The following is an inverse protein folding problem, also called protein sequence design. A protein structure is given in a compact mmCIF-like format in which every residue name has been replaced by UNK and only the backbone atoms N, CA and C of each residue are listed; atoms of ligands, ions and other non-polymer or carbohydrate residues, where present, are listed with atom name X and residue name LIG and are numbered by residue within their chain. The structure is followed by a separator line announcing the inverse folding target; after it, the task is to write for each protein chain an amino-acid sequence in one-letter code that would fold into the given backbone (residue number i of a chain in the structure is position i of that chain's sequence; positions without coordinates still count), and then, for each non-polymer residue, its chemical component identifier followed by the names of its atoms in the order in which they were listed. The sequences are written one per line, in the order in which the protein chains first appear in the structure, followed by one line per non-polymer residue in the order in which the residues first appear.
data_IF_449175575410
#
_entry.id   IF_449175575410
#
_cell.length_a   1.000
_cell.length_b   1.000
_cell.length_c   1.000
_cell.angle_alpha   90.00
_cell.angle_beta   90.00
_cell.angle_gamma   90.00
#
_symmetry.space_group_name_H-M   'P 1'
#
loop_
_entity.id
_entity.type
_entity.pdbx_description
1 polymer ?
#
# COMPACT_ATOMS: atom_id res chain seq x y z
N UNK A 1 61.66 -32.92 -51.13
CA UNK A 1 60.82 -32.05 -50.13
C UNK A 1 59.85 -32.77 -49.77
N UNK A 2 59.80 -32.71 -48.22
CA UNK A 2 59.12 -34.26 -47.84
C UNK A 2 57.69 -33.59 -46.86
N UNK A 3 56.79 -34.14 -46.74
CA UNK A 3 55.35 -33.64 -46.79
C UNK A 3 55.29 -34.00 -45.28
N UNK A 4 54.70 -33.02 -44.42
CA UNK A 4 54.17 -33.45 -43.20
C UNK A 4 53.31 -34.03 -42.89
N UNK A 5 53.28 -35.28 -42.39
CA UNK A 5 52.38 -36.24 -41.48
C UNK A 5 52.59 -35.91 -39.39
N UNK A 6 51.11 -35.75 -38.89
CA UNK A 6 51.04 -35.39 -37.79
C UNK A 6 49.61 -34.90 -37.76
N UNK A 7 49.48 -35.65 -36.35
CA UNK A 7 47.67 -36.60 -36.66
C UNK A 7 46.80 -36.45 -36.29
N UNK A 8 45.55 -36.68 -36.12
CA UNK A 8 44.09 -36.73 -35.75
C UNK A 8 43.63 -36.20 -34.37
N UNK A 9 43.96 -35.19 -33.79
CA UNK A 9 43.03 -34.29 -33.28
C UNK A 9 42.41 -33.07 -33.88
N UNK A 10 41.27 -33.66 -34.42
CA UNK A 10 40.39 -31.83 -35.17
C UNK A 10 39.04 -32.44 -35.11
N UNK A 11 37.90 -32.86 -33.60
CA UNK A 11 37.07 -32.86 -33.34
C UNK A 11 36.96 -31.33 -32.70
N UNK A 12 35.73 -30.82 -33.81
CA UNK A 12 35.54 -29.71 -33.26
C UNK A 12 33.90 -30.15 -33.15
N UNK A 13 33.04 -30.85 -32.67
CA UNK A 13 31.33 -31.38 -32.94
C UNK A 13 30.73 -32.33 -31.49
N UNK A 14 30.74 -31.11 -30.85
CA UNK A 14 29.41 -31.25 -30.14
C UNK A 14 28.19 -29.99 -30.43
N UNK A 15 27.25 -30.26 -30.50
CA UNK A 15 26.29 -29.23 -31.03
C UNK A 15 26.15 -28.51 -29.69
N UNK A 16 26.57 -27.51 -29.58
CA UNK A 16 25.97 -26.32 -28.66
C UNK A 16 24.54 -25.83 -28.37
N UNK A 17 24.01 -26.44 -27.51
CA UNK A 17 22.30 -26.23 -27.43
C UNK A 17 21.94 -24.57 -27.90
N UNK A 18 21.26 -25.07 -29.08
CA UNK A 18 20.74 -23.93 -29.76
C UNK A 18 20.19 -22.50 -29.09
N UNK A 19 21.05 -21.58 -28.89
CA UNK A 19 20.59 -20.15 -28.74
C UNK A 19 19.22 -19.93 -29.51
N UNK A 20 18.54 -20.21 -30.18
CA UNK A 20 17.20 -20.23 -30.75
C UNK A 20 16.35 -20.40 -29.95
N UNK A 21 15.99 -21.16 -29.43
CA UNK A 21 14.96 -21.26 -28.28
C UNK A 21 14.99 -20.16 -27.63
N UNK A 22 16.39 -19.69 -26.72
CA UNK A 22 15.92 -18.09 -25.84
C UNK A 22 15.73 -17.01 -26.92
N UNK A 23 16.34 -17.21 -27.92
CA UNK A 23 15.27 -15.81 -28.32
C UNK A 23 14.15 -15.77 -29.31
N UNK A 24 13.64 -17.18 -29.45
CA UNK A 24 12.18 -17.34 -29.42
C UNK A 24 10.90 -17.17 -28.76
N UNK A 25 11.13 -17.09 -27.36
CA UNK A 25 11.25 -17.02 -26.11
C UNK A 25 10.97 -15.38 -26.06
N UNK A 26 11.95 -15.00 -25.63
CA UNK A 26 12.03 -13.32 -25.68
C UNK A 26 11.40 -12.44 -27.01
N UNK A 27 11.12 -13.24 -27.64
CA UNK A 27 10.81 -12.43 -28.87
C UNK A 27 9.20 -12.80 -28.89
N UNK A 28 8.48 -13.94 -28.01
CA UNK A 28 7.21 -14.20 -27.28
C UNK A 28 6.81 -13.43 -26.67
N UNK A 29 7.57 -12.98 -25.46
CA UNK A 29 7.64 -11.99 -24.45
C UNK A 29 7.83 -11.05 -24.93
N UNK A 30 8.52 -10.46 -25.91
CA UNK A 30 8.54 -8.72 -26.39
C UNK A 30 6.94 -9.04 -26.96
N UNK A 31 6.48 -9.65 -27.77
CA UNK A 31 5.32 -9.50 -28.77
C UNK A 31 4.25 -9.42 -27.55
N UNK A 32 4.27 -10.16 -26.10
CA UNK A 32 3.20 -9.89 -25.93
C UNK A 32 3.44 -8.66 -24.67
N UNK A 33 4.13 -8.42 -24.27
CA UNK A 33 4.61 -7.28 -23.55
C UNK A 33 4.03 -6.03 -24.70
N UNK A 34 4.44 -5.99 -26.09
CA UNK A 34 4.25 -5.10 -26.91
C UNK A 34 2.37 -5.09 -26.90
N UNK A 35 1.85 -6.47 -27.02
CA UNK A 35 0.41 -6.41 -26.93
C UNK A 35 -0.19 -5.57 -26.34
N UNK A 36 0.32 -6.34 -24.63
CA UNK A 36 -0.17 -5.60 -23.46
C UNK A 36 -0.22 -4.25 -23.59
N UNK A 37 1.00 -3.49 -23.56
CA UNK A 37 1.58 -1.87 -24.22
C UNK A 37 0.61 -1.21 -25.42
N UNK A 38 0.05 -2.27 -26.31
CA UNK A 38 -0.87 -1.99 -27.65
C UNK A 38 -2.26 -2.14 -26.91
N UNK A 39 -2.25 -2.84 -26.09
CA UNK A 39 -3.76 -2.62 -25.44
C UNK A 39 -3.99 -1.46 -24.61
N UNK A 40 -3.19 -1.04 -24.00
CA UNK A 40 -3.09 -0.29 -23.20
C UNK A 40 -3.23 1.26 -23.73
N UNK A 41 -2.36 1.27 -24.78
CA UNK A 41 -2.37 2.67 -25.90
C UNK A 41 -4.05 2.05 -27.28
N UNK A 42 -3.86 1.24 -27.28
CA UNK A 42 -5.87 1.51 -28.18
C UNK A 42 -6.87 1.15 -27.50
N UNK A 43 -7.07 1.11 -26.28
CA UNK A 43 -8.36 1.88 -25.56
C UNK A 43 -8.15 3.07 -25.45
N UNK A 44 -8.14 3.95 -26.67
CA UNK A 44 -8.78 5.16 -26.67
C UNK A 44 -9.82 5.43 -25.69
N UNK A 45 -9.15 5.77 -24.89
CA UNK A 45 -10.22 6.43 -23.74
C UNK A 45 -10.94 7.40 -24.06
N UNK A 46 -11.81 7.71 -24.88
CA UNK A 46 -12.11 8.57 -25.40
C UNK A 46 -13.39 9.68 -24.41
N UNK A 47 -13.47 9.40 -23.50
CA UNK A 47 -14.60 9.61 -22.77
C UNK A 47 -14.13 9.81 -21.28
N UNK A 48 -14.14 11.15 -20.40
CA UNK A 48 -13.85 11.13 -19.21
C UNK A 48 -14.22 9.60 -18.39
N UNK A 49 -15.77 9.48 -18.32
CA UNK A 49 -16.18 8.36 -17.44
C UNK A 49 -15.44 6.58 -17.64
N UNK A 50 -14.47 6.58 -19.03
CA UNK A 50 -13.80 5.49 -19.18
C UNK A 50 -12.36 5.85 -18.72
N UNK A 51 -11.98 7.04 -18.52
CA UNK A 51 -10.54 7.29 -17.78
C UNK A 51 -10.93 6.75 -16.83
N UNK A 52 -11.85 7.27 -15.89
CA UNK A 52 -12.10 7.02 -14.33
C UNK A 52 -12.16 5.73 -14.32
N UNK A 53 -12.76 5.17 -15.25
CA UNK A 53 -13.02 3.62 -14.48
C UNK A 53 -11.62 2.89 -14.90
N UNK A 54 -11.08 3.14 -15.77
CA UNK A 54 -9.72 2.64 -15.63
C UNK A 54 -8.68 3.11 -14.89
N UNK A 55 -8.70 4.41 -14.57
CA UNK A 55 -7.72 4.67 -13.31
C UNK A 55 -8.16 3.98 -12.13
N UNK A 56 -9.37 3.89 -11.62
CA UNK A 56 -10.63 3.09 -10.44
C UNK A 56 -9.96 1.83 -10.78
N UNK A 57 -10.12 1.20 -11.99
CA UNK A 57 -9.38 -0.15 -11.89
C UNK A 57 -8.10 -0.61 -11.68
N UNK A 58 -7.04 0.19 -11.76
CA UNK A 58 -5.56 0.10 -11.82
C UNK A 58 -5.37 0.49 -10.16
N UNK A 59 -6.05 1.53 -9.72
CA UNK A 59 -5.71 1.93 -8.64
C UNK A 59 -6.29 1.34 -7.57
N UNK A 60 -7.44 0.51 -7.74
CA UNK A 60 -8.55 -0.57 -6.64
C UNK A 60 -7.53 -1.36 -6.95
N UNK A 61 -6.64 -2.18 -7.64
CA UNK A 61 -5.61 -3.10 -7.45
C UNK A 61 -5.35 -3.84 -6.16
N UNK A 62 -5.40 -4.88 -5.56
CA UNK A 62 -4.45 -5.17 -3.91
C UNK A 62 -3.28 -5.06 -4.08
N UNK A 63 -2.42 -4.50 -4.89
CA UNK A 63 -0.97 -4.27 -5.27
C UNK A 63 -1.19 -2.20 -4.95
N UNK A 64 -2.30 -1.94 -5.54
CA UNK A 64 -1.82 -0.45 -5.08
C UNK A 64 -2.71 0.26 -3.98
N UNK A 65 -1.79 -0.17 -2.93
CA UNK A 65 -1.93 0.56 -1.41
C UNK A 65 -1.01 1.67 -1.72
N UNK A 66 -2.08 2.68 -0.98
CA UNK A 66 -1.46 3.76 -0.83
C UNK A 66 -1.67 4.39 0.82
N UNK A 67 -0.49 5.05 1.48
CA UNK A 67 0.17 6.12 2.94
C UNK A 67 -0.53 6.94 2.49
N UNK A 68 -1.73 7.19 3.30
CA UNK A 68 -2.89 8.07 3.45
C UNK A 68 -2.04 9.25 4.89
N UNK A 69 -1.65 8.30 5.61
CA UNK A 69 -0.92 9.25 7.20
C UNK A 69 0.18 8.32 7.67
N UNK A 70 0.92 8.83 8.69
CA UNK A 70 1.20 8.57 9.70
C UNK A 70 0.77 8.74 10.58
N UNK A 71 0.64 8.49 12.04
CA UNK A 71 0.23 8.67 13.05
C UNK A 71 1.33 8.21 14.57
N UNK A 72 1.39 9.04 15.48
CA UNK A 72 1.92 8.50 16.61
C UNK A 72 0.90 7.97 17.93
N UNK A 73 0.87 6.88 18.10
CA UNK A 73 0.31 6.64 19.05
C UNK A 73 1.05 6.30 20.00
N UNK A 74 0.53 6.24 21.58
CA UNK A 74 1.09 5.56 23.00
C UNK A 74 0.98 4.16 22.09
N UNK A 75 2.31 3.53 23.10
CA UNK A 75 2.15 2.02 23.02
C UNK A 75 1.28 1.05 24.63
N UNK A 76 1.23 1.76 25.27
CA UNK A 76 0.77 1.44 26.81
C UNK A 76 0.10 2.70 27.11
N UNK A 77 -1.43 2.65 27.91
CA UNK A 77 -2.12 2.78 28.84
C UNK A 77 -0.96 4.30 29.55
N UNK A 78 -1.81 5.39 29.56
CA UNK A 78 -0.65 6.41 30.32
C UNK A 78 -0.67 5.98 32.10
N UNK A 79 -1.64 5.00 32.45
CA UNK A 79 -1.32 4.61 34.08
C UNK A 79 0.13 4.07 34.38
N UNK A 80 1.01 3.39 32.98
CA UNK A 80 2.09 2.27 33.18
C UNK A 80 3.04 2.91 32.69
N UNK A 81 3.10 4.50 32.47
CA UNK A 81 3.90 5.25 31.82
C UNK A 81 5.18 5.79 33.30
N UNK A 82 5.87 4.50 33.37
CA UNK A 82 6.81 5.03 34.27
C UNK A 82 7.69 6.15 33.83
N UNK A 83 7.57 7.66 34.62
CA UNK A 83 8.61 8.38 34.43
C UNK A 83 9.85 8.33 34.71
N UNK A 84 10.50 8.28 33.72
CA UNK A 84 12.17 8.04 33.60
C UNK A 84 12.71 9.70 33.34
N UNK A 85 12.97 10.66 34.50
CA UNK A 85 13.08 11.95 34.81
C UNK A 85 14.73 12.33 33.82
N UNK A 86 15.24 10.98 33.36
CA UNK A 86 16.21 11.49 32.83
C UNK A 86 17.07 11.57 31.26
N UNK A 87 15.93 11.42 30.60
CA UNK A 87 15.80 11.83 29.41
C UNK A 87 14.43 11.59 28.20
N UNK A 88 13.62 12.66 28.15
CA UNK A 88 12.17 12.66 27.90
C UNK A 88 12.22 12.36 26.38
N UNK A 89 13.04 12.57 25.78
CA UNK A 89 13.32 12.09 24.12
C UNK A 89 13.03 10.71 24.16
N UNK A 90 13.89 9.89 25.11
CA UNK A 90 14.15 8.24 24.83
C UNK A 90 12.67 7.68 25.52
N UNK A 91 11.80 8.18 26.14
CA UNK A 91 11.18 8.55 27.46
C UNK A 91 10.05 8.15 25.85
N UNK A 92 9.50 9.38 24.96
CA UNK A 92 9.08 9.61 24.03
C UNK A 92 8.84 8.51 22.80
N UNK A 93 10.14 8.06 22.10
CA UNK A 93 10.66 7.48 21.07
C UNK A 93 9.86 6.14 21.54
N UNK A 94 9.92 5.94 22.85
CA UNK A 94 10.12 3.96 23.13
C UNK A 94 8.32 3.96 23.54
N UNK A 95 8.08 4.92 24.29
CA UNK A 95 6.85 5.11 24.80
C UNK A 95 5.28 4.91 23.56
N UNK A 96 6.02 5.94 22.65
CA UNK A 96 4.99 6.06 21.20
C UNK A 96 5.32 5.17 20.11
N UNK A 97 4.65 4.62 19.38
CA UNK A 97 4.92 3.70 18.10
C UNK A 97 4.07 4.78 16.98
N UNK A 98 4.84 4.26 15.65
CA UNK A 98 4.32 5.04 14.43
C UNK A 98 3.31 3.85 13.74
N UNK A 99 2.32 4.36 13.29
CA UNK A 99 1.12 3.74 12.40
C UNK A 99 1.11 4.20 11.47
N UNK A 100 1.41 3.66 10.56
CA UNK A 100 0.89 3.87 9.24
C UNK A 100 -0.41 3.44 8.38
N UNK A 101 -1.21 4.76 8.27
CA UNK A 101 -2.60 4.37 7.84
C UNK A 101 -2.81 4.16 6.21
N UNK A 102 -3.09 3.08 5.84
CA UNK A 102 -3.12 2.51 4.58
C UNK A 102 -4.49 2.53 4.23
N UNK A 103 -4.18 2.74 2.94
CA UNK A 103 -5.84 2.64 2.40
C UNK A 103 -5.58 2.31 0.62
N UNK A 104 -7.03 1.81 0.06
CA UNK A 104 -6.35 1.66 -1.61
C UNK A 104 -8.16 2.76 -1.77
N UNK A 105 -7.88 3.05 -3.24
CA UNK A 105 -8.88 3.69 -4.24
C UNK A 105 -9.91 2.90 -4.64
N UNK A 106 -10.94 3.46 -3.78
CA UNK A 106 -11.99 2.75 -4.23
C UNK A 106 -12.70 3.76 -5.21
N UNK A 107 -12.68 4.73 -5.69
CA UNK A 107 -13.64 5.43 -6.36
C UNK A 107 -12.85 7.37 -6.85
N UNK A 108 -12.23 7.25 -8.23
CA UNK A 108 -11.50 8.44 -8.96
C UNK A 108 -12.92 9.03 -9.78
N UNK A 109 -13.49 10.33 -8.89
CA UNK A 109 -14.45 11.43 -9.74
C UNK A 109 -13.55 12.23 -10.25
N UNK A 110 -13.26 12.83 -11.21
CA UNK A 110 -12.53 13.54 -12.14
C UNK A 110 -13.41 14.41 -12.88
N UNK A 111 -14.55 14.52 -12.65
CA UNK A 111 -15.87 14.57 -13.60
C UNK A 111 -16.50 16.33 -12.79
N UNK A 112 -17.44 15.80 -11.73
CA UNK A 112 -17.91 16.23 -10.44
C UNK A 112 -17.40 17.24 -9.81
N UNK A 113 -16.60 16.15 -8.58
CA UNK A 113 -15.77 16.73 -7.56
C UNK A 113 -14.61 16.87 -7.64
N UNK A 114 -13.83 16.37 -8.88
CA UNK A 114 -12.19 16.07 -8.51
C UNK A 114 -11.86 15.77 -7.05
N UNK A 115 -12.31 14.68 -6.75
CA UNK A 115 -12.19 13.86 -5.60
C UNK A 115 -11.49 12.67 -5.80
N UNK A 116 -10.40 11.74 -5.38
CA UNK A 116 -10.22 10.60 -4.95
C UNK A 116 -10.70 9.79 -3.62
N UNK A 117 -11.63 8.66 -3.51
CA UNK A 117 -12.01 8.61 -2.32
C UNK A 117 -11.46 7.25 -2.49
N UNK A 118 -10.71 6.60 -0.73
CA UNK A 118 -9.75 5.82 -0.55
C UNK A 118 -10.84 4.76 1.03
N UNK A 119 -10.37 3.79 0.82
CA UNK A 119 -10.69 2.93 1.83
C UNK A 119 -9.85 2.28 2.52
N UNK A 120 -9.85 2.40 4.38
CA UNK A 120 -8.54 1.85 4.71
C UNK A 120 -8.57 0.39 4.63
N UNK A 121 -7.08 0.12 4.80
CA UNK A 121 -6.77 -1.80 4.59
C UNK A 121 -7.54 -2.21 6.03
N UNK A 122 -7.63 -3.53 5.56
CA UNK A 122 -8.13 -4.12 7.04
C UNK A 122 -7.35 -4.49 7.66
N UNK A 123 -6.28 -4.70 7.21
CA UNK A 123 -4.63 -4.46 8.43
C UNK A 123 -4.52 -3.26 9.07
N UNK A 124 -4.94 -1.94 8.83
CA UNK A 124 -4.98 -0.59 9.12
C UNK A 124 -6.05 -0.68 10.23
N UNK A 125 -7.19 -0.89 9.66
CA UNK A 125 -8.62 -1.38 10.61
C UNK A 125 -8.02 -2.12 11.72
N UNK A 126 -7.67 -3.77 11.39
CA UNK A 126 -7.29 -4.45 12.52
C UNK A 126 -6.80 -3.60 13.56
N UNK A 127 -5.63 -3.02 13.35
CA UNK A 127 -4.43 -2.34 14.48
C UNK A 127 -5.22 -1.58 14.87
N UNK A 128 -6.05 -0.72 14.33
CA UNK A 128 -6.51 0.82 15.25
C UNK A 128 -7.87 0.17 15.75
N UNK A 129 -8.37 -1.00 15.58
CA UNK A 129 -9.33 -1.58 16.59
C UNK A 129 -8.54 -2.11 18.02
N UNK A 130 -7.50 -2.93 17.76
CA UNK A 130 -6.56 -3.42 18.47
C UNK A 130 -6.17 -2.22 19.45
N UNK A 131 -5.96 -1.20 19.01
CA UNK A 131 -5.21 0.12 20.17
C UNK A 131 -6.44 0.48 20.54
N UNK A 132 -7.64 0.56 20.29
CA UNK A 132 -8.84 1.21 20.66
C UNK A 132 -9.19 0.25 21.71
N UNK A 133 -8.77 -0.71 21.95
CA UNK A 133 -9.37 -1.74 22.89
C UNK A 133 -8.08 -2.06 23.63
N UNK A 134 -6.86 -2.02 23.92
CA UNK A 134 -6.04 -2.32 24.74
C UNK A 134 -5.72 -1.14 25.21
N UNK A 135 -5.62 0.06 24.95
CA UNK A 135 -5.41 1.46 25.59
C UNK A 135 -6.07 2.32 26.08
N UNK A 136 -6.97 2.79 24.85
CA UNK A 136 -8.18 3.83 25.17
C UNK A 136 -8.71 3.39 25.70
N UNK A 137 -9.48 1.83 25.70
CA UNK A 137 -10.40 1.18 26.93
C UNK A 137 -10.24 1.18 27.95
N UNK A 138 -8.51 0.77 28.48
CA UNK A 138 -7.97 0.93 30.01
C UNK A 138 -8.21 2.29 30.38
N UNK A 139 -7.45 3.29 29.43
CA UNK A 139 -7.22 4.82 29.70
C UNK A 139 -8.83 5.45 30.23
N UNK A 140 -9.94 4.94 29.68
CA UNK A 140 -11.26 5.85 29.96
C UNK A 140 -11.63 5.33 31.26
N UNK A 141 -11.45 3.77 31.47
CA UNK A 141 -11.97 2.76 32.44
C UNK A 141 -11.29 3.70 33.98
N UNK A 142 -9.49 3.87 33.55
CA UNK A 142 -8.89 4.44 34.73
C UNK A 142 -9.47 5.68 35.28
N UNK A 143 -9.84 6.87 34.01
CA UNK A 143 -9.75 8.17 33.82
C UNK A 143 -11.11 8.22 34.83
N UNK A 144 -12.58 7.53 34.53
CA UNK A 144 -13.59 7.86 34.91
C UNK A 144 -14.56 7.04 35.86
N UNK A 145 -13.85 5.95 36.22
CA UNK A 145 -13.92 5.19 36.95
C UNK A 145 -15.50 4.30 37.77
N UNK A 146 -16.72 4.97 37.06
CA UNK A 146 -17.81 4.90 37.06
C UNK A 146 -18.16 3.68 37.23
N UNK A 147 -19.65 2.86 38.17
CA UNK A 147 -20.08 1.76 38.38
C UNK A 147 -20.71 1.15 37.14
N UNK A 148 -21.39 1.93 36.12
CA UNK A 148 -22.23 1.82 35.07
C UNK A 148 -21.41 2.05 33.50
N UNK A 149 -19.97 2.07 33.71
CA UNK A 149 -19.40 2.11 32.38
C UNK A 149 -18.71 0.85 31.88
N UNK A 150 -18.84 0.17 32.38
CA UNK A 150 -18.52 -1.10 32.05
C UNK A 150 -19.75 -1.49 30.40
N UNK A 151 -20.86 -0.81 30.71
CA UNK A 151 -21.83 -1.44 29.31
C UNK A 151 -21.23 0.06 28.47
N UNK A 152 -21.19 0.96 29.15
CA UNK A 152 -21.14 2.19 28.23
C UNK A 152 -19.72 2.22 27.19
N UNK A 153 -18.64 1.22 28.13
CA UNK A 153 -17.31 1.41 27.07
C UNK A 153 -17.49 0.40 26.07
N UNK A 154 -17.87 -0.68 26.24
CA UNK A 154 -18.57 -2.35 25.36
C UNK A 154 -19.58 -1.42 24.33
N UNK A 155 -20.28 -0.57 24.48
CA UNK A 155 -20.97 0.38 23.45
C UNK A 155 -20.22 1.21 22.76
N UNK A 156 -19.17 1.99 23.47
CA UNK A 156 -18.34 2.56 22.68
C UNK A 156 -17.41 2.77 21.81
N UNK A 157 -16.81 0.92 22.27
CA UNK A 157 -15.71 0.40 21.20
C UNK A 157 -16.48 -0.34 19.81
N UNK A 158 -17.92 -0.90 20.51
CA UNK A 158 -18.80 -1.46 19.19
C UNK A 158 -18.89 -0.45 17.76
N UNK A 159 -19.08 1.08 18.64
CA UNK A 159 -19.10 2.61 17.83
C UNK A 159 -18.35 2.34 16.87
N UNK A 160 -17.60 2.61 17.92
CA UNK A 160 -15.60 2.71 17.12
C UNK A 160 -15.63 1.48 15.77
N UNK A 161 -15.64 0.70 16.24
CA UNK A 161 -15.56 -0.66 15.30
C UNK A 161 -16.48 -0.43 14.07
N UNK A 162 -17.95 -0.01 13.76
CA UNK A 162 -18.47 -0.06 13.14
C UNK A 162 -18.26 1.25 12.32
N UNK A 163 -17.94 2.40 13.24
CA UNK A 163 -17.35 4.03 12.45
C UNK A 163 -15.67 4.09 11.61
N UNK A 164 -14.77 2.57 11.95
CA UNK A 164 -14.10 2.91 11.27
C UNK A 164 -14.03 1.62 10.08
N UNK A 165 -14.93 1.04 9.99
CA UNK A 165 -15.42 0.05 8.74
C UNK A 165 -15.67 0.76 7.84
N UNK A 166 -16.82 1.61 8.01
CA UNK A 166 -17.39 2.55 7.45
C UNK A 166 -16.34 3.91 6.51
N UNK A 167 -15.70 4.02 7.54
CA UNK A 167 -14.81 5.23 7.18
C UNK A 167 -14.01 5.05 6.12
N UNK A 168 -14.59 6.57 4.95
CA UNK A 168 -13.56 6.44 3.94
C UNK A 168 -13.04 7.66 3.72
N UNK A 169 -11.78 8.29 3.12
CA UNK A 169 -11.29 9.16 3.41
C UNK A 169 -11.36 9.76 1.57
N UNK A 170 -11.84 10.85 1.77
CA UNK A 170 -11.36 11.66 0.39
C UNK A 170 -10.70 12.45 0.44
N UNK A 171 -9.92 12.93 -0.57
CA UNK A 171 -9.32 14.18 -1.07
C UNK A 171 -9.51 14.53 -2.67
N UNK A 172 -8.36 15.88 -3.04
CA UNK A 172 -8.62 16.28 -4.39
C UNK A 172 -8.14 15.23 -4.77
N UNK A 173 -7.60 15.06 -6.45
CA UNK A 173 -7.51 14.18 -7.50
C UNK A 173 -5.82 14.38 -7.45
N UNK A 174 -5.42 15.99 -7.23
CA UNK A 174 -4.06 16.10 -7.18
C UNK A 174 -3.30 15.14 -6.19
N UNK A 175 -3.88 14.66 -5.31
CA UNK A 175 -3.54 13.92 -4.82
C UNK A 175 -3.07 12.64 -5.42
N UNK A 176 -2.95 12.66 -6.46
CA UNK A 176 -2.57 11.16 -7.66
C UNK A 176 -1.42 11.25 -8.10
N UNK A 177 -0.61 13.25 -7.94
CA UNK A 177 0.31 12.86 -8.64
C UNK A 177 1.58 12.78 -7.92
N UNK A 178 1.43 12.16 -6.58
CA UNK A 178 2.38 10.72 -5.82
C UNK A 178 2.36 9.35 -6.59
N UNK A 179 1.77 9.13 -7.35
CA UNK A 179 1.24 7.68 -8.00
C UNK A 179 2.43 7.54 -8.91
N UNK A 180 3.26 6.12 -8.41
CA UNK A 180 3.95 6.04 -8.97
C UNK A 180 3.86 4.61 -9.92
N UNK A 181 4.38 3.97 -10.93
CA UNK A 181 4.28 3.15 -11.84
C UNK A 181 3.23 1.31 -11.93
N UNK A 182 3.31 1.39 -10.39
CA UNK A 182 3.04 -0.12 -9.77
C UNK A 182 1.72 0.39 -8.98
N UNK A 183 1.21 1.76 -9.16
CA UNK A 183 -0.09 2.22 -8.72
C UNK A 183 -0.10 2.17 -7.03
N UNK A 184 1.23 2.23 -6.45
CA UNK A 184 1.18 2.61 -4.96
C UNK A 184 1.87 4.53 -5.08
N UNK A 185 1.19 4.40 -4.02
CA UNK A 185 0.95 6.55 -3.66
C UNK A 185 1.48 6.84 -2.39
N UNK A 186 1.76 7.81 -2.37
CA UNK A 186 1.49 8.86 -0.42
C UNK A 186 1.24 9.88 -1.19
N UNK A 187 0.28 10.19 -0.47
CA UNK A 187 -1.03 11.46 -0.32
C UNK A 187 0.18 12.51 0.19
N UNK A 188 0.49 13.14 -0.71
CA UNK A 188 1.03 14.65 -1.22
C UNK A 188 0.36 15.73 -0.21
N UNK A 189 0.18 16.57 0.81
CA UNK A 189 -0.30 17.47 1.16
C UNK A 189 0.08 18.76 0.53
N UNK A 190 0.12 19.11 -0.54
CA UNK A 190 0.78 20.20 -0.80
C UNK A 190 -0.26 21.56 -0.25
N UNK A 191 -0.11 22.02 0.58
CA UNK A 191 -0.39 23.21 0.86
C UNK A 191 1.32 24.22 0.36
N UNK A 192 0.73 24.52 -0.42
CA UNK A 192 1.66 25.99 -0.86
C UNK A 192 1.19 27.29 -1.17
#
# INVERSE_FOLDING_TARGET
MTPPLLPASAAPFAPRASSRIRQEERRRYNQEEQRRQKRVKKRLLNNVLQHQRYLTEILSSPNAIWTLASIMLPKTPEADFEREAHNPLVEAVMKYETIQIEGYVVCVDMALRNEVTYKLTNDTIGTLIEHHKEIYHVEVAHTWGWPDGKQWHKDLHEEFVRTINEFVFCTHVSALEGLKEDGTGKVINEKK
#
